data_IF_112992203400
#
_entry.id   IF_112992203400
#
_cell.length_a   1.000
_cell.length_b   1.000
_cell.length_c   1.000
_cell.angle_alpha   90.00
_cell.angle_beta   90.00
_cell.angle_gamma   90.00
#
_symmetry.space_group_name_H-M   'P 1'
#
loop_
_entity.id
_entity.type
_entity.pdbx_description
1 polymer ?
#
# COMPACT_ATOMS: atom_id res chain seq x y z
N UNK A 1 12.13 0.70 29.04
CA UNK A 1 12.19 0.28 27.59
C UNK A 1 12.15 -1.30 27.56
N UNK A 2 11.16 -1.31 27.01
CA UNK A 2 10.50 -2.87 26.72
C UNK A 2 10.93 -2.86 25.07
N UNK A 3 11.40 -3.80 24.85
CA UNK A 3 11.61 -4.71 23.68
C UNK A 3 10.73 -5.92 23.51
N UNK A 4 9.82 -5.56 22.77
CA UNK A 4 8.98 -6.97 22.72
C UNK A 4 8.82 -7.44 21.55
N UNK A 5 9.86 -8.09 21.44
CA UNK A 5 10.26 -9.51 20.25
C UNK A 5 9.43 -10.19 20.11
N UNK A 6 9.45 -11.32 18.89
CA UNK A 6 8.51 -12.55 18.09
C UNK A 6 8.58 -13.26 19.33
N UNK A 7 8.83 -13.29 20.71
CA UNK A 7 9.30 -14.56 21.51
C UNK A 7 8.30 -15.12 22.62
N UNK A 8 6.98 -14.64 21.90
CA UNK A 8 5.50 -15.38 22.51
C UNK A 8 5.44 -16.27 21.17
N UNK A 9 6.42 -16.58 20.11
CA UNK A 9 6.12 -18.18 19.97
C UNK A 9 7.68 -18.35 20.38
N UNK A 10 6.94 -19.65 21.36
CA UNK A 10 7.60 -20.92 22.13
C UNK A 10 8.46 -21.68 21.28
N UNK A 11 9.40 -21.97 21.23
CA UNK A 11 9.93 -23.16 20.46
C UNK A 11 8.79 -24.81 20.94
N UNK A 12 7.89 -24.32 20.01
CA UNK A 12 8.05 -25.46 19.32
C UNK A 12 8.01 -26.22 18.16
N UNK A 13 8.96 -26.98 18.01
CA UNK A 13 10.08 -27.60 17.05
C UNK A 13 9.52 -27.71 15.79
N UNK A 14 10.38 -27.49 14.71
CA UNK A 14 10.11 -28.24 13.41
C UNK A 14 8.61 -27.70 12.30
N UNK A 15 8.69 -26.54 12.49
CA UNK A 15 8.27 -26.19 10.98
C UNK A 15 7.61 -24.72 10.93
N UNK A 16 7.76 -23.69 10.04
CA UNK A 16 7.41 -22.26 9.80
C UNK A 16 6.00 -22.85 10.08
N UNK A 17 4.86 -22.23 10.53
CA UNK A 17 3.29 -22.51 10.23
C UNK A 17 2.85 -21.93 8.74
N UNK A 18 1.99 -22.62 8.30
CA UNK A 18 1.72 -22.63 6.58
C UNK A 18 0.73 -21.25 6.77
N UNK A 19 0.65 -20.34 5.44
CA UNK A 19 0.66 -18.97 5.78
C UNK A 19 -1.34 -19.58 6.07
N UNK A 20 -2.00 -20.36 5.68
CA UNK A 20 -3.15 -20.58 6.38
C UNK A 20 -3.63 -20.88 8.34
N UNK A 21 -2.64 -21.31 8.83
CA UNK A 21 -2.18 -22.06 10.20
C UNK A 21 -1.86 -19.94 10.69
N UNK A 22 -1.33 -19.03 9.95
CA UNK A 22 -0.49 -18.40 10.26
C UNK A 22 -2.16 -17.28 9.89
N UNK A 23 -2.75 -17.12 9.20
CA UNK A 23 -4.15 -16.38 8.77
C UNK A 23 -5.29 -16.72 9.97
N UNK A 24 -5.16 -17.76 10.28
CA UNK A 24 -6.31 -18.52 11.11
C UNK A 24 -5.86 -17.58 12.86
N UNK A 25 -4.82 -17.92 12.86
CA UNK A 25 -4.04 -17.45 14.45
C UNK A 25 -4.19 -16.11 14.32
N UNK A 26 -4.23 -15.30 13.38
CA UNK A 26 -4.50 -13.74 13.57
C UNK A 26 -6.13 -13.81 13.21
N UNK A 27 -6.85 -14.39 12.55
CA UNK A 27 -8.07 -13.92 12.68
C UNK A 27 -8.98 -14.30 14.38
N UNK A 28 -8.05 -15.18 14.78
CA UNK A 28 -8.67 -15.37 16.30
C UNK A 28 -7.91 -14.11 17.25
N UNK A 29 -6.59 -13.75 17.26
CA UNK A 29 -6.32 -12.76 18.07
C UNK A 29 -6.55 -11.55 17.37
N UNK A 30 -6.61 -11.09 16.47
CA UNK A 30 -6.92 -9.36 15.64
C UNK A 30 -8.15 -9.81 15.13
N UNK A 31 -9.63 -10.31 15.79
CA UNK A 31 -10.69 -10.56 15.01
C UNK A 31 -11.14 -9.17 14.24
N UNK A 32 -11.16 -8.07 14.92
CA UNK A 32 -11.97 -6.46 14.54
C UNK A 32 -11.03 -6.14 13.25
N UNK A 33 -11.39 -6.52 11.66
CA UNK A 33 -11.53 -6.04 10.78
C UNK A 33 -11.53 -4.59 10.52
N UNK A 34 -10.83 -3.55 10.67
CA UNK A 34 -11.33 -2.02 10.12
C UNK A 34 -10.71 -1.08 8.87
N UNK A 35 -11.95 -0.49 8.15
CA UNK A 35 -11.08 0.38 7.06
C UNK A 35 -10.22 1.04 7.47
N UNK A 36 -9.24 1.37 7.16
CA UNK A 36 -7.85 2.55 7.69
C UNK A 36 -8.09 3.46 6.70
N UNK A 37 -7.71 3.57 5.69
CA UNK A 37 -7.77 4.54 4.43
C UNK A 37 -7.75 3.92 2.87
N UNK A 38 -7.90 5.02 1.73
CA UNK A 38 -8.05 4.25 0.57
C UNK A 38 -6.90 4.73 0.41
N UNK A 39 -5.99 4.19 -1.31
CA UNK A 39 -5.18 4.76 -1.88
C UNK A 39 -5.72 4.65 -3.47
N UNK A 40 -4.63 5.49 -4.22
CA UNK A 40 -5.37 5.22 -5.75
C UNK A 40 -3.70 4.43 -6.36
N UNK A 41 -3.74 3.33 -7.66
CA UNK A 41 -2.39 2.59 -8.01
C UNK A 41 -2.98 2.81 -9.64
N UNK A 42 -1.79 2.52 -10.61
CA UNK A 42 -1.68 2.55 -12.11
C UNK A 42 -1.68 0.68 -11.61
N UNK A 43 -3.09 0.38 -12.77
CA UNK A 43 -3.06 -0.80 -13.04
C UNK A 43 -2.90 -1.06 -14.96
N UNK A 44 -2.36 -1.94 -15.03
CA UNK A 44 -2.41 -1.97 -16.63
C UNK A 44 -2.79 -3.65 -17.14
N UNK A 45 -3.92 -3.72 -17.84
CA UNK A 45 -4.66 -4.60 -18.79
C UNK A 45 -3.51 -5.65 -19.42
N UNK A 46 -2.98 -6.76 -19.14
CA UNK A 46 -2.68 -7.99 -20.42
C UNK A 46 -3.13 -8.95 -20.30
N UNK A 47 -2.34 -9.74 -21.84
CA UNK A 47 -3.02 -11.33 -21.56
C UNK A 47 -2.93 -12.19 -20.82
N UNK A 48 -2.01 -12.08 -19.63
CA UNK A 48 -2.61 -12.98 -18.47
C UNK A 48 -3.61 -12.12 -17.23
N UNK A 49 -4.51 -11.22 -17.15
CA UNK A 49 -4.85 -10.37 -16.61
C UNK A 49 -4.57 -9.00 -16.15
N UNK A 50 -4.80 -8.24 -14.91
CA UNK A 50 -4.30 -7.02 -14.49
C UNK A 50 -3.27 -6.95 -13.81
N UNK A 51 -2.22 -6.11 -13.81
CA UNK A 51 -0.84 -5.79 -13.31
C UNK A 51 -0.93 -4.40 -12.30
N UNK A 52 -0.81 -4.38 -11.18
CA UNK A 52 -0.48 -3.12 -10.81
C UNK A 52 0.57 -2.85 -10.63
N UNK A 53 0.86 -1.22 -10.22
CA UNK A 53 1.73 -0.36 -9.94
C UNK A 53 2.36 -0.30 -8.04
N UNK A 54 2.94 -1.18 -7.68
CA UNK A 54 2.85 -1.11 -5.74
C UNK A 54 3.06 0.33 -5.51
N UNK A 55 3.48 1.65 -6.19
CA UNK A 55 3.21 2.80 -5.84
C UNK A 55 1.95 2.87 -5.29
N UNK A 56 1.93 3.68 -4.28
CA UNK A 56 0.72 3.86 -3.63
C UNK A 56 0.51 5.32 -3.22
N UNK A 57 -1.07 5.99 -4.52
CA UNK A 57 -0.97 7.48 -4.30
C UNK A 57 -1.99 8.07 -3.11
N UNK A 58 -1.62 9.42 -2.46
CA UNK A 58 -3.08 9.43 -2.23
C UNK A 58 -4.02 9.87 -2.65
N UNK A 59 -4.11 10.52 -3.54
CA UNK A 59 -5.25 11.01 -4.40
C UNK A 59 -5.14 10.34 -5.88
N UNK A 60 -6.54 10.28 -6.47
CA UNK A 60 -6.68 9.51 -7.49
C UNK A 60 -5.73 10.53 -8.62
N UNK A 61 -5.55 11.93 -8.69
CA UNK A 61 -4.88 12.59 -9.90
C UNK A 61 -3.27 12.29 -9.72
N UNK A 62 -2.79 11.74 -8.92
CA UNK A 62 -1.50 11.75 -8.40
C UNK A 62 -1.03 9.77 -9.28
N UNK A 63 -2.19 9.59 -9.07
CA UNK A 63 -1.88 8.30 -9.58
C UNK A 63 -2.20 8.40 -11.50
N UNK A 64 -3.09 9.03 -11.90
CA UNK A 64 -3.17 9.81 -12.86
C UNK A 64 -1.86 10.17 -13.52
N UNK A 65 -1.27 11.60 -12.66
CA UNK A 65 0.02 11.87 -13.07
C UNK A 65 1.48 10.58 -13.12
N UNK A 66 1.16 9.78 -12.58
CA UNK A 66 2.33 8.60 -12.56
C UNK A 66 2.22 8.25 -13.82
N UNK A 67 0.85 7.66 -14.23
CA UNK A 67 0.41 7.01 -15.35
C UNK A 67 1.18 7.42 -16.58
N UNK A 68 0.95 8.95 -16.60
CA UNK A 68 1.22 10.14 -17.58
C UNK A 68 3.16 10.00 -17.32
N UNK A 69 3.41 10.06 -16.15
CA UNK A 69 5.05 9.70 -16.28
C UNK A 69 5.43 8.31 -16.89
N UNK A 70 4.45 8.00 -16.45
CA UNK A 70 4.91 6.35 -17.05
C UNK A 70 4.83 6.15 -18.73
N UNK A 71 3.98 6.65 -19.60
CA UNK A 71 4.15 6.80 -20.97
C UNK A 71 5.02 7.86 -21.21
N UNK A 72 5.35 8.98 -20.84
CA UNK A 72 6.45 9.77 -21.14
C UNK A 72 8.03 9.13 -20.88
N UNK A 73 8.54 8.18 -19.62
CA UNK A 73 9.55 7.64 -19.64
C UNK A 73 9.39 6.03 -21.07
N UNK A 74 8.10 5.79 -21.35
CA UNK A 74 8.53 4.45 -22.31
C UNK A 74 9.08 5.62 -23.62
N UNK A 75 7.59 6.52 -23.84
CA UNK A 75 7.94 7.73 -25.03
C UNK A 75 9.62 8.03 -25.55
N UNK A 76 10.29 8.27 -24.20
CA UNK A 76 11.62 8.44 -24.56
C UNK A 76 12.72 7.56 -24.67
N UNK A 77 12.15 5.72 -24.65
CA UNK A 77 12.77 5.01 -24.75
C UNK A 77 13.46 5.08 -25.97
N UNK A 78 14.92 4.78 -26.70
CA UNK A 78 15.18 4.45 -28.18
C UNK A 78 14.49 3.19 -28.49
N UNK A 79 14.63 2.15 -27.68
CA UNK A 79 13.81 0.72 -27.97
C UNK A 79 12.11 1.22 -28.27
N UNK A 80 11.51 1.94 -28.15
CA UNK A 80 10.08 2.22 -28.47
C UNK A 80 10.06 1.99 -29.69
N UNK A 81 9.35 1.91 -30.45
CA UNK A 81 8.79 2.17 -32.06
C UNK A 81 8.46 3.53 -32.20
N UNK A 82 8.89 4.25 -33.13
CA UNK A 82 8.11 5.48 -33.68
C UNK A 82 6.90 5.97 -33.29
N UNK A 83 6.24 4.86 -34.22
CA UNK A 83 4.14 5.12 -33.88
C UNK A 83 3.86 5.00 -32.14
N UNK A 84 4.67 4.25 -32.00
CA UNK A 84 4.36 3.76 -30.18
C UNK A 84 4.81 5.04 -29.23
N UNK A 85 5.56 5.71 -29.83
CA UNK A 85 6.19 6.47 -28.86
C UNK A 85 5.21 8.14 -29.20
N UNK A 86 5.02 8.46 -30.02
CA UNK A 86 3.73 9.43 -30.73
C UNK A 86 2.20 9.08 -29.43
N UNK A 87 1.98 7.44 -29.83
CA UNK A 87 0.68 7.39 -28.92
C UNK A 87 0.67 7.56 -27.41
N UNK A 88 2.02 7.51 -26.98
CA UNK A 88 2.53 7.40 -25.51
C UNK A 88 2.27 8.58 -25.26
N UNK A 89 3.10 9.81 -26.46
CA UNK A 89 3.24 11.06 -25.78
C UNK A 89 1.62 12.04 -26.26
N UNK A 90 1.01 11.71 -26.58
CA UNK A 90 -0.76 11.67 -26.97
C UNK A 90 -1.26 11.41 -25.85
N UNK A 91 -1.22 10.46 -25.33
CA UNK A 91 -1.85 9.83 -23.84
C UNK A 91 -1.33 10.73 -22.85
N UNK A 92 -0.13 10.78 -22.39
CA UNK A 92 0.34 11.82 -21.43
C UNK A 92 -0.44 13.29 -21.71
N UNK A 93 -0.34 13.66 -22.89
CA UNK A 93 -1.02 14.97 -23.03
C UNK A 93 -2.53 14.51 -22.75
N UNK A 94 -3.03 13.85 -23.01
CA UNK A 94 -4.59 13.84 -22.67
C UNK A 94 -4.64 14.03 -21.45
N UNK A 95 -3.83 13.49 -20.37
CA UNK A 95 -4.08 13.00 -19.00
C UNK A 95 -3.65 14.26 -17.83
N UNK A 96 -2.63 15.41 -19.43
CA UNK A 96 -2.41 15.95 -18.53
C UNK A 96 -3.96 17.38 -18.29
N UNK A 97 -5.08 16.89 -19.70
CA UNK A 97 -5.65 17.43 -19.91
C UNK A 97 -7.15 17.66 -19.03
N UNK A 98 -7.18 15.98 -18.91
CA UNK A 98 -8.45 15.43 -18.68
C UNK A 98 -8.18 14.27 -17.62
N UNK A 99 -9.01 14.68 -16.28
CA UNK A 99 -9.12 13.34 -15.28
C UNK A 99 -9.79 12.34 -16.12
N UNK A 100 -9.12 11.60 -17.10
CA UNK A 100 -9.17 10.40 -17.11
C UNK A 100 -9.08 8.93 -16.12
N UNK A 101 -9.75 8.17 -15.90
CA UNK A 101 -9.33 7.07 -15.21
C UNK A 101 -9.08 5.92 -15.74
N UNK A 102 -8.58 6.16 -17.35
CA UNK A 102 -8.57 5.09 -18.06
C UNK A 102 -8.11 6.14 -19.74
N UNK A 103 -7.66 4.82 -19.64
CA UNK A 103 -6.49 5.19 -21.53
C UNK A 103 -6.37 3.85 -22.26
N UNK A 104 -6.19 3.90 -23.47
CA UNK A 104 -5.33 2.62 -23.99
C UNK A 104 -4.37 3.38 -25.24
N UNK A 105 -2.98 2.92 -24.92
CA UNK A 105 -2.15 2.92 -25.30
C UNK A 105 -1.60 2.09 -26.10
N UNK A 106 -1.59 2.12 -27.67
CA UNK A 106 -0.78 0.89 -27.91
C UNK A 106 -1.42 -0.84 -27.49
N UNK A 107 -2.45 -0.65 -27.79
CA UNK A 107 -3.41 -1.81 -27.84
C UNK A 107 -3.42 -2.72 -26.06
N UNK A 108 -2.47 -1.48 -25.13
CA UNK A 108 -3.17 -1.89 -23.94
C UNK A 108 -3.60 -1.07 -22.80
N UNK A 109 -4.58 -1.86 -22.20
CA UNK A 109 -5.19 -1.00 -21.00
C UNK A 109 -4.25 -0.30 -19.95
N UNK A 110 -4.39 0.93 -19.64
CA UNK A 110 -4.40 1.59 -18.24
C UNK A 110 -5.36 2.15 -17.65
N UNK A 111 -5.26 2.08 -16.24
CA UNK A 111 -6.82 2.17 -15.39
C UNK A 111 -6.12 2.76 -14.08
N UNK A 112 -6.16 3.74 -13.62
CA UNK A 112 -6.19 4.24 -12.22
C UNK A 112 -7.14 3.94 -11.06
N UNK A 113 -6.74 2.91 -10.48
CA UNK A 113 -7.48 2.43 -9.39
C UNK A 113 -7.86 2.64 -7.64
N UNK A 114 -8.69 1.84 -7.33
CA UNK A 114 -9.26 2.03 -5.51
C UNK A 114 -8.62 1.22 -5.38
N UNK A 115 -7.94 1.38 -4.05
CA UNK A 115 -7.49 0.00 -3.30
C UNK A 115 -7.43 0.54 -1.82
N UNK A 116 -8.31 -0.01 -0.96
CA UNK A 116 -8.82 0.23 0.14
C UNK A 116 -8.20 -0.46 1.00
N UNK A 117 -7.37 -0.25 1.87
CA UNK A 117 -6.47 -0.44 2.88
C UNK A 117 -6.96 -0.82 4.45
N UNK A 118 -6.83 -2.09 4.91
CA UNK A 118 -7.61 -2.31 6.03
C UNK A 118 -6.65 -3.05 7.17
N UNK A 119 -6.63 -2.44 8.43
CA UNK A 119 -5.90 -3.12 9.46
C UNK A 119 -6.87 -4.09 10.28
N UNK A 120 -5.67 -5.35 11.07
CA UNK A 120 -6.67 -6.53 11.88
C UNK A 120 -6.45 -5.79 13.29
N UNK A 121 -6.99 -5.89 14.75
CA UNK A 121 -7.01 -5.50 15.71
C UNK A 121 -7.62 -6.26 16.81
N UNK A 122 -7.11 -6.30 17.87
CA UNK A 122 -7.52 -7.52 19.11
C UNK A 122 -7.38 -6.52 20.18
N UNK A 123 -7.20 -7.36 21.25
CA UNK A 123 -6.84 -7.08 22.93
C UNK A 123 -5.73 -6.80 22.99
N UNK A 124 -4.66 -7.08 22.09
CA UNK A 124 -3.45 -6.32 22.30
C UNK A 124 -2.98 -5.09 21.41
N UNK A 125 -3.68 -5.17 20.65
CA UNK A 125 -3.65 -3.90 19.71
C UNK A 125 -3.70 -4.02 18.14
N UNK A 126 -2.74 -3.44 17.07
CA UNK A 126 -3.01 -3.56 16.27
C UNK A 126 -1.80 -5.32 15.61
N UNK A 127 -2.41 -5.78 14.69
CA UNK A 127 -1.71 -6.85 14.14
C UNK A 127 -0.14 -6.65 13.87
N UNK A 128 0.67 -7.07 14.77
CA UNK A 128 2.26 -6.77 14.26
C UNK A 128 2.40 -8.10 12.30
N UNK A 129 3.48 -7.65 11.95
CA UNK A 129 4.04 -8.56 11.19
C UNK A 129 3.85 -10.26 11.10
N UNK A 130 3.14 -11.51 10.33
CA UNK A 130 3.67 -12.60 10.70
C UNK A 130 4.64 -13.14 10.62
N UNK A 131 4.46 -14.17 11.32
CA UNK A 131 6.04 -15.20 10.71
C UNK A 131 5.86 -15.74 9.19
N UNK A 132 5.43 -15.68 8.69
CA UNK A 132 5.27 -16.07 7.22
C UNK A 132 5.18 -15.11 6.07
N UNK A 133 5.64 -13.69 6.83
CA UNK A 133 6.02 -12.44 6.12
C UNK A 133 7.03 -11.92 5.38
N UNK A 134 6.99 -12.31 3.87
CA UNK A 134 8.73 -11.92 3.35
C UNK A 134 8.94 -10.98 4.26
N UNK A 135 10.24 -11.06 4.73
CA UNK A 135 11.07 -9.95 5.83
C UNK A 135 12.08 -9.83 4.80
N UNK A 136 12.19 -9.60 3.62
CA UNK A 136 13.20 -9.20 2.76
C UNK A 136 13.13 -8.55 1.68
N UNK A 137 11.70 -8.10 1.20
CA UNK A 137 11.45 -7.72 -0.40
C UNK A 137 12.22 -6.64 -0.64
N UNK A 138 13.00 -6.44 -1.64
CA UNK A 138 13.00 -5.22 -1.82
C UNK A 138 11.97 -4.15 -2.22
N UNK A 139 12.07 -2.78 -1.77
CA UNK A 139 11.36 -1.48 -1.84
C UNK A 139 11.30 -1.96 -3.54
N UNK A 140 9.98 -1.22 -4.43
CA UNK A 140 10.18 -1.11 -5.69
C UNK A 140 10.90 -0.03 -6.13
N UNK A 141 11.61 -0.69 -7.39
CA UNK A 141 11.93 0.69 -7.93
C UNK A 141 11.00 1.60 -8.62
N UNK A 142 10.44 2.31 -8.08
CA UNK A 142 9.68 3.63 -8.29
C UNK A 142 8.17 3.06 -9.48
N UNK A 143 7.70 3.98 -10.37
CA UNK A 143 6.49 3.61 -10.93
C UNK A 143 6.55 2.83 -12.15
N UNK A 144 7.85 2.23 -12.16
CA UNK A 144 7.72 1.07 -13.61
C UNK A 144 7.61 -0.62 -12.84
N UNK A 145 7.39 -0.50 -11.86
CA UNK A 145 7.78 -2.43 -11.32
C UNK A 145 6.11 -2.10 -11.44
N UNK A 146 5.52 -3.52 -11.95
CA UNK A 146 4.13 -3.94 -11.88
C UNK A 146 4.57 -5.29 -11.28
N UNK A 147 3.04 -5.37 -10.46
CA UNK A 147 2.70 -7.08 -10.27
C UNK A 147 0.95 -7.30 -9.87
N UNK A 148 0.96 -8.78 -10.89
CA UNK A 148 -0.22 -9.22 -10.62
C UNK A 148 -1.07 -8.98 -9.61
N UNK A 149 -2.21 -8.50 -10.02
CA UNK A 149 -3.30 -8.60 -9.54
C UNK A 149 -3.97 -9.81 -9.08
N UNK A 150 -3.80 -10.47 -7.41
CA UNK A 150 -4.07 -11.83 -7.42
C UNK A 150 -5.36 -11.88 -8.04
N UNK A 151 -5.70 -13.85 -8.19
CA UNK A 151 -7.40 -13.59 -8.63
C UNK A 151 -8.26 -13.39 -7.56
N UNK A 152 -9.42 -12.89 -7.94
CA UNK A 152 -10.65 -11.83 -7.44
C UNK A 152 -11.76 -12.97 -7.14
N UNK A 153 -12.24 -13.30 -5.73
CA UNK A 153 -13.19 -13.70 -4.76
C UNK A 153 -14.35 -13.45 -4.26
N UNK A 154 -15.60 -13.99 -4.32
CA UNK A 154 -16.57 -13.53 -3.58
C UNK A 154 -16.35 -13.08 -1.81
N UNK A 155 -16.30 -12.12 -1.29
CA UNK A 155 -16.83 -11.84 -0.04
C UNK A 155 -17.62 -12.95 0.67
N UNK A 156 -16.56 -13.14 1.63
CA UNK A 156 -17.21 -14.25 2.54
C UNK A 156 -16.95 -15.78 1.81
N UNK A 157 -16.71 -15.88 0.55
CA UNK A 157 -15.69 -17.37 0.16
C UNK A 157 -14.92 -17.92 1.95
N UNK A 158 -14.74 -19.24 0.99
CA UNK A 158 -13.72 -19.79 1.68
C UNK A 158 -12.25 -19.46 1.64
N UNK A 159 -11.99 -18.84 0.47
CA UNK A 159 -10.91 -18.92 -0.17
C UNK A 159 -10.42 -17.21 0.41
N UNK A 160 -11.27 -16.50 1.15
CA UNK A 160 -11.04 -15.42 2.01
C UNK A 160 -11.35 -15.68 3.20
N UNK A 161 -11.03 -16.92 3.58
CA UNK A 161 -11.72 -17.42 5.19
C UNK A 161 -12.92 -16.87 5.77
N UNK A 162 -13.72 -16.53 5.15
CA UNK A 162 -15.33 -16.42 5.44
C UNK A 162 -15.23 -14.78 5.58
N UNK A 163 -13.72 -13.59 5.09
CA UNK A 163 -13.95 -12.31 5.57
C UNK A 163 -14.95 -11.76 4.15
N UNK A 164 -15.32 -10.68 4.17
CA UNK A 164 -16.36 -9.84 3.05
C UNK A 164 -15.69 -8.89 3.11
N UNK A 165 -15.11 -7.63 3.69
CA UNK A 165 -14.23 -6.41 2.74
C UNK A 165 -15.57 -5.73 2.40
N UNK A 166 -16.63 -6.00 2.67
CA UNK A 166 -17.81 -5.29 2.36
C UNK A 166 -17.97 -3.66 2.94
N UNK A 167 -17.35 -2.20 3.66
CA UNK A 167 -17.46 -1.49 4.28
C UNK A 167 -18.01 -0.32 3.38
N UNK A 168 -19.11 -0.12 3.80
CA UNK A 168 -20.11 0.75 3.71
C UNK A 168 -20.33 1.86 4.69
N UNK A 169 -19.64 2.69 4.58
CA UNK A 169 -19.31 4.42 5.51
C UNK A 169 -20.64 4.98 5.37
N UNK A 170 -21.01 5.03 6.51
CA UNK A 170 -22.47 5.57 6.99
C UNK A 170 -22.42 6.50 8.75
N UNK A 171 -23.32 7.74 8.60
CA UNK A 171 -23.48 7.92 9.37
C UNK A 171 -23.42 9.63 9.35
N UNK A 172 -24.11 10.14 10.69
CA UNK A 172 -24.89 11.77 10.41
C UNK A 172 -23.27 12.28 9.77
N UNK A 173 -22.10 12.09 10.12
CA UNK A 173 -20.81 12.87 9.45
C UNK A 173 -20.28 12.32 8.07
N UNK A 174 -20.82 11.27 7.44
CA UNK A 174 -20.87 10.94 5.99
C UNK A 174 -21.17 11.18 5.16
N UNK A 175 -20.56 12.34 4.20
CA UNK A 175 -21.80 12.81 2.86
C UNK A 175 -22.50 11.84 2.23
N UNK A 176 -23.73 11.70 1.68
CA UNK A 176 -24.61 10.63 1.23
C UNK A 176 -24.29 10.37 -0.34
N UNK A 177 -23.45 11.05 -0.54
CA UNK A 177 -22.56 10.89 -1.88
C UNK A 177 -21.62 9.09 -1.87
N UNK A 178 -20.84 9.81 -0.83
CA UNK A 178 -20.00 8.58 -0.14
C UNK A 178 -20.67 7.17 -0.03
N UNK A 179 -21.91 7.01 0.89
CA UNK A 179 -22.40 6.26 0.85
C UNK A 179 -22.69 5.36 -0.14
N UNK A 180 -23.59 6.27 -1.08
CA UNK A 180 -23.83 5.92 -2.18
C UNK A 180 -23.28 5.28 -3.39
N UNK A 181 -22.19 6.00 -3.52
CA UNK A 181 -20.93 5.22 -4.18
C UNK A 181 -20.17 4.15 -3.95
N UNK A 182 -20.17 4.22 -2.49
CA UNK A 182 -19.75 2.76 -1.95
C UNK A 182 -20.62 1.58 -1.85
N UNK A 183 -21.83 1.90 -1.80
CA UNK A 183 -22.92 0.84 -2.14
C UNK A 183 -23.43 0.41 -3.81
N UNK A 184 -22.63 1.38 -4.77
CA UNK A 184 -22.29 1.17 -6.25
C UNK A 184 -21.26 0.13 -6.50
N UNK A 185 -20.34 0.63 -5.74
CA UNK A 185 -18.90 -0.29 -6.01
C UNK A 185 -19.46 -1.92 -5.87
N UNK A 186 -20.01 -2.29 -4.15
CA UNK A 186 -20.42 -3.61 -4.28
C UNK A 186 -21.36 -4.35 -5.10
N UNK A 187 -21.67 -3.49 -6.01
CA UNK A 187 -22.79 -4.19 -7.00
C UNK A 187 -21.94 -4.36 -8.39
N UNK A 188 -21.16 -3.32 -8.98
CA UNK A 188 -20.69 -3.12 -9.97
C UNK A 188 -18.98 -3.98 -9.67
N UNK A 189 -18.53 -3.96 -9.10
CA UNK A 189 -17.62 -4.96 -8.51
C UNK A 189 -17.80 -5.61 -7.31
N UNK A 190 -18.87 -6.82 -7.67
CA UNK A 190 -18.63 -7.42 -6.53
C UNK A 190 -17.34 -8.63 -5.32
N UNK A 191 -16.62 -8.96 -6.76
CA UNK A 191 -15.26 -9.73 -5.91
C UNK A 191 -14.40 -8.56 -5.43
N UNK A 192 -13.75 -8.94 -4.60
CA UNK A 192 -12.16 -8.62 -3.93
C UNK A 192 -10.81 -9.56 -4.18
N UNK A 193 -9.73 -8.52 -4.71
CA UNK A 193 -8.72 -9.03 -4.76
C UNK A 193 -7.79 -8.81 -3.51
N UNK A 194 -6.56 -9.68 -2.89
CA UNK A 194 -5.97 -9.23 -1.74
C UNK A 194 -5.01 -9.33 -2.14
N UNK A 195 -4.12 -7.83 -2.10
CA UNK A 195 -2.70 -8.17 -2.72
C UNK A 195 -1.62 -8.21 -1.45
N UNK A 196 -0.69 -8.41 -2.02
CA UNK A 196 0.61 -8.53 -1.26
C UNK A 196 0.05 -7.34 0.51
N UNK A 197 0.26 -7.66 1.17
CA UNK A 197 0.32 -6.78 2.41
C UNK A 197 1.38 -5.86 2.65
N UNK A 198 1.42 -4.71 3.28
CA UNK A 198 2.31 -3.68 3.74
C UNK A 198 2.69 -3.15 5.02
N UNK A 199 3.71 -2.90 5.67
CA UNK A 199 4.08 -2.39 6.56
C UNK A 199 3.83 -1.06 7.02
N UNK A 200 3.34 -0.53 8.31
CA UNK A 200 3.52 0.76 8.67
C UNK A 200 4.13 0.88 9.92
N UNK A 201 4.47 1.97 10.18
CA UNK A 201 5.04 2.10 11.52
C UNK A 201 3.84 3.14 12.11
N UNK A 202 3.58 2.23 13.02
CA UNK A 202 2.23 3.15 14.00
C UNK A 202 3.05 3.62 15.35
N UNK A 203 2.73 4.70 15.71
CA UNK A 203 2.58 5.17 16.86
C UNK A 203 1.40 5.74 18.09
N UNK A 204 1.57 4.90 19.31
CA UNK A 204 0.67 5.00 20.49
C UNK A 204 0.29 6.81 20.29
N UNK A 205 -0.99 7.36 20.92
CA UNK A 205 -1.33 8.61 21.09
C UNK A 205 -2.47 8.38 22.11
N UNK A 206 -2.30 8.16 23.10
CA UNK A 206 -3.48 7.78 24.15
C UNK A 206 -3.36 6.20 23.55
N UNK A 207 -5.53 6.01 23.55
CA UNK A 207 -5.55 4.62 23.42
C UNK A 207 -5.71 4.60 21.81
N UNK A 208 -5.30 5.68 20.81
CA UNK A 208 -5.29 5.44 19.43
C UNK A 208 -3.60 4.96 18.57
N UNK A 209 -4.25 4.72 17.49
CA UNK A 209 -2.95 4.23 16.74
C UNK A 209 -2.47 5.48 15.41
N UNK A 210 -1.62 5.78 15.29
CA UNK A 210 -1.40 7.14 14.49
C UNK A 210 -0.28 6.70 13.25
N UNK A 211 -0.70 6.43 12.42
CA UNK A 211 0.45 6.21 11.25
C UNK A 211 1.70 7.51 11.67
N UNK A 212 3.07 6.95 11.63
CA UNK A 212 3.88 7.74 11.47
C UNK A 212 4.63 6.71 10.41
N UNK A 213 4.99 6.85 9.63
CA UNK A 213 5.68 6.00 8.08
C UNK A 213 4.94 6.47 6.72
N UNK A 214 5.78 5.87 5.29
CA UNK A 214 5.54 5.72 4.82
C UNK A 214 4.82 3.84 4.83
N UNK A 215 3.92 3.32 3.67
CA UNK A 215 4.14 1.89 3.82
C UNK A 215 5.02 1.19 3.01
N UNK A 216 5.68 0.09 3.65
CA UNK A 216 6.78 -0.93 2.74
C UNK A 216 5.70 -1.98 2.63
N UNK A 217 7.26 -2.72 2.02
CA UNK A 217 6.86 -4.46 1.48
C UNK A 217 7.54 -4.98 2.06
N UNK A 218 8.10 -4.55 3.07
CA UNK A 218 8.57 -5.67 3.78
C UNK A 218 8.72 -5.40 5.57
N UNK A 219 8.31 -6.10 6.49
CA UNK A 219 8.90 -5.97 7.74
C UNK A 219 10.09 -5.40 8.10
N UNK A 220 11.24 -5.65 7.21
CA UNK A 220 12.76 -5.41 7.35
C UNK A 220 12.68 -3.82 7.26
N UNK A 221 12.43 -3.36 6.18
CA UNK A 221 12.36 -2.21 5.63
C UNK A 221 11.85 -1.17 6.67
N UNK A 222 10.58 -1.85 7.32
CA UNK A 222 9.82 -0.32 8.63
C UNK A 222 10.67 -0.97 9.77
N UNK A 223 11.25 -1.77 9.93
CA UNK A 223 12.38 -2.23 11.15
C UNK A 223 13.50 -1.01 10.82
N UNK A 224 13.63 -1.11 9.70
CA UNK A 224 14.93 -0.28 9.57
C UNK A 224 14.92 1.13 9.37
N UNK A 225 13.62 1.47 8.79
CA UNK A 225 13.04 3.15 9.24
C UNK A 225 13.17 3.11 10.15
N UNK A 226 12.49 2.56 10.82
CA UNK A 226 12.31 2.79 12.85
C UNK A 226 13.68 3.40 13.46
N UNK A 227 14.57 2.13 12.75
CA UNK A 227 15.97 2.37 13.34
C UNK A 227 16.65 3.67 13.41
N UNK A 228 16.57 4.09 11.68
CA UNK A 228 16.82 5.27 11.21
C UNK A 228 16.41 6.58 12.19
N UNK A 229 14.91 6.43 12.37
CA UNK A 229 14.21 7.64 13.23
C UNK A 229 14.66 7.35 14.42
N UNK A 230 15.02 6.61 15.22
CA UNK A 230 15.45 6.16 16.39
C UNK A 230 16.99 6.92 16.78
N UNK A 231 18.10 6.55 15.80
CA UNK A 231 19.18 7.13 16.04
C UNK A 231 19.32 8.67 15.62
N UNK A 232 18.52 9.03 14.66
CA UNK A 232 18.39 10.28 14.41
C UNK A 232 17.78 11.11 15.97
N UNK A 233 16.89 10.77 16.27
CA UNK A 233 16.42 10.78 17.94
C UNK A 233 17.71 10.68 19.42
N UNK A 234 18.43 9.75 19.26
CA UNK A 234 19.69 9.38 19.99
C UNK A 234 20.40 10.66 19.77
N UNK A 235 20.86 10.83 18.80
CA UNK A 235 22.02 11.90 18.49
C UNK A 235 21.43 13.05 19.06
N UNK A 236 20.57 13.80 19.23
CA UNK A 236 19.29 14.81 19.86
C UNK A 236 19.48 14.46 21.42
N UNK A 237 19.61 13.31 21.83
CA UNK A 237 19.32 12.90 22.80
C UNK A 237 20.71 13.80 24.10
N UNK A 238 20.78 14.57 25.13
CA UNK A 238 21.02 14.73 26.25
C UNK A 238 21.46 14.13 27.42
N UNK A 239 20.00 13.40 27.79
CA UNK A 239 19.99 12.04 28.93
C UNK A 239 20.87 10.97 28.57
N UNK A 240 22.23 10.61 29.43
CA UNK A 240 22.96 9.64 29.06
C UNK A 240 22.51 7.96 28.88
N UNK A 241 21.16 8.20 29.98
CA UNK A 241 20.58 6.92 30.29
C UNK A 241 19.32 6.73 29.20
N UNK A 242 18.76 7.86 28.41
CA UNK A 242 18.05 7.97 27.58
C UNK A 242 18.88 7.47 26.50
N UNK A 243 19.70 8.43 26.29
CA UNK A 243 20.62 7.94 24.97
C UNK A 243 20.74 6.47 24.85
N UNK A 244 21.23 5.79 25.67
CA UNK A 244 21.38 4.13 26.08
C UNK A 244 20.35 3.44 25.57
N UNK A 245 19.17 3.71 26.10
CA UNK A 245 17.75 3.26 25.49
C UNK A 245 17.88 3.47 24.09
N UNK A 246 18.00 4.64 23.28
CA UNK A 246 17.70 4.59 22.21
C UNK A 246 18.51 4.18 21.40
N UNK A 247 19.95 3.63 21.36
CA UNK A 247 21.33 3.22 20.79
C UNK A 247 20.87 1.57 20.93
N UNK A 248 19.99 0.68 22.14
CA UNK A 248 19.84 -0.42 22.61
C UNK A 248 18.37 -0.88 21.40
N UNK A 249 17.56 0.10 21.36
CA UNK A 249 16.90 -0.18 20.73
C UNK A 249 16.78 0.10 19.19
N UNK A 250 17.78 1.05 18.54
CA UNK A 250 18.37 0.86 17.22
C UNK A 250 18.92 -0.36 16.88
N UNK A 251 19.76 -0.72 17.91
CA UNK A 251 20.11 -2.06 17.46
C UNK A 251 19.74 -3.33 17.63
N UNK A 252 18.75 -3.47 18.08
CA UNK A 252 17.66 -4.92 18.18
C UNK A 252 16.92 -4.47 16.88
N UNK A 253 16.52 -3.26 16.49
CA UNK A 253 15.68 -3.16 15.09
C UNK A 253 16.47 -3.40 13.83
N UNK A 254 17.71 -3.86 14.35
CA UNK A 254 18.89 -4.05 13.24
C UNK A 254 19.26 -5.65 13.26
N UNK A 255 19.09 -6.38 14.53
CA UNK A 255 19.34 -7.56 14.83
C UNK A 255 18.19 -8.74 14.70
N UNK A 256 17.10 -8.07 14.79
CA UNK A 256 16.04 -9.20 14.92
C UNK A 256 14.63 -9.08 14.40
N UNK A 257 13.67 -9.47 14.76
CA UNK A 257 12.24 -9.34 14.25
C UNK A 257 11.61 -8.70 15.76
N UNK A 258 11.81 -7.30 15.64
CA UNK A 258 11.25 -7.10 16.98
C UNK A 258 9.98 -6.13 15.89
N UNK A 259 9.07 -6.49 16.82
CA UNK A 259 7.48 -5.78 16.26
C UNK A 259 7.18 -4.66 16.69
N UNK A 260 7.59 -4.32 18.09
CA UNK A 260 7.16 -2.96 18.91
C UNK A 260 8.81 -2.34 20.09
N UNK A 261 8.45 -1.50 19.90
CA UNK A 261 9.37 -0.38 20.63
C UNK A 261 8.65 0.24 21.54
N UNK A 262 8.85 0.33 22.53
CA UNK A 262 8.48 1.16 23.90
C UNK A 262 9.94 2.18 24.53
N UNK A 263 9.89 3.56 23.74
CA UNK A 263 10.87 4.95 23.73
C UNK A 263 10.21 5.64 24.93
N UNK A 264 11.14 5.83 25.89
CA UNK A 264 10.82 6.91 27.22
C UNK A 264 9.63 6.40 28.28
N UNK A 265 9.25 5.13 28.47
CA UNK A 265 8.33 4.60 29.14
C UNK A 265 6.71 4.47 28.28
N UNK A 266 6.47 6.12 27.58
CA UNK A 266 5.56 5.97 27.14
C UNK A 266 5.23 6.04 25.81
N UNK A 267 6.02 6.40 25.11
CA UNK A 267 5.95 6.17 23.67
C UNK A 267 6.61 5.22 22.50
N UNK A 268 5.00 4.52 22.63
CA UNK A 268 4.47 2.83 21.78
C UNK A 268 4.85 3.10 20.52
N UNK A 269 5.90 2.63 19.56
CA UNK A 269 5.89 2.03 18.26
C UNK A 269 5.71 0.80 18.18
N UNK A 270 4.67 0.75 16.82
CA UNK A 270 4.48 -0.71 16.29
C UNK A 270 4.93 -0.52 14.56
N UNK A 271 5.35 -2.40 14.08
CA UNK A 271 5.27 -2.56 12.82
C UNK A 271 3.74 -2.73 13.06
N UNK A 272 2.55 -2.49 12.09
CA UNK A 272 0.97 -2.66 11.67
C UNK A 272 1.00 -3.41 10.93
N UNK A 273 0.58 -4.53 9.91
CA UNK A 273 0.53 -5.20 9.17
C UNK A 273 -0.99 -4.91 8.11
N UNK A 274 -0.61 -3.96 7.47
CA UNK A 274 -1.76 -3.31 6.35
C UNK A 274 -2.34 -4.36 5.45
N UNK A 275 -3.35 -4.88 5.43
CA UNK A 275 -4.43 -5.64 4.24
C UNK A 275 -4.45 -4.59 3.07
N UNK A 276 -4.46 -4.74 1.66
CA UNK A 276 -4.45 -4.46 0.49
C UNK A 276 -5.48 -5.04 -0.20
N UNK A 277 -6.62 -4.12 -0.58
CA UNK A 277 -8.25 -4.80 -0.98
C UNK A 277 -7.94 -4.29 -2.27
N UNK A 278 -8.74 -4.48 -3.43
CA UNK A 278 -8.81 -4.18 -4.33
C UNK A 278 -10.45 -4.82 -5.19
N UNK A 279 -11.72 -3.68 -5.33
CA UNK A 279 -12.41 -4.85 -5.65
C UNK A 279 -12.67 -4.70 -7.17
N UNK A 280 -13.27 -5.88 -7.79
CA UNK A 280 -13.14 -6.39 -8.98
C UNK A 280 -14.46 -6.50 -9.58
N UNK A 281 -14.60 -6.58 -11.05
CA UNK A 281 -15.75 -7.29 -11.48
C UNK A 281 -14.80 -7.67 -12.78
N UNK A 282 -15.43 -8.34 -13.95
CA UNK A 282 -15.26 -8.85 -15.19
C UNK A 282 -14.47 -7.85 -16.25
N UNK A 283 -14.68 -6.71 -15.90
CA UNK A 283 -14.07 -5.89 -16.90
C UNK A 283 -12.95 -5.36 -15.50
N UNK A 284 -12.70 -5.78 -14.97
CA UNK A 284 -11.41 -5.79 -14.02
C UNK A 284 -11.45 -4.63 -12.93
N UNK A 285 -10.17 -4.02 -12.53
CA UNK A 285 -10.27 -3.32 -10.78
C UNK A 285 -10.83 -1.70 -10.97
N UNK A 286 -11.86 -1.84 -10.05
CA UNK A 286 -12.32 -0.64 -9.06
C UNK A 286 -11.90 0.33 -9.62
N UNK A 287 -12.35 1.43 -10.16
CA UNK A 287 -11.47 2.97 -10.54
C UNK A 287 -11.75 3.78 -9.34
N UNK A 288 -11.65 4.73 -8.88
CA UNK A 288 -11.77 6.02 -8.26
C UNK A 288 -13.25 6.19 -8.18
N UNK A 289 -13.91 6.66 -7.06
CA UNK A 289 -15.62 6.78 -6.97
C UNK A 289 -15.77 8.00 -7.11
N UNK A 290 -16.58 8.58 -7.61
CA UNK A 290 -16.86 10.04 -8.08
C UNK A 290 -16.65 10.76 -6.45
N UNK A 291 -17.15 10.66 -5.51
CA UNK A 291 -17.36 10.87 -4.43
C UNK A 291 -15.42 10.79 -3.42
N UNK A 292 -14.68 10.11 -4.28
CA UNK A 292 -13.09 10.21 -3.23
C UNK A 292 -12.53 11.59 -3.40
N UNK A 293 -11.98 11.83 -2.95
CA UNK A 293 -11.37 13.18 -2.24
C UNK A 293 -10.29 13.40 -3.66
N UNK A 294 -10.62 14.45 -4.74
CA UNK A 294 -9.39 14.57 -5.80
C UNK A 294 -8.90 16.21 -5.89
N UNK A 295 -8.63 17.11 -4.69
CA UNK A 295 -7.90 18.19 -4.73
C UNK A 295 -6.98 18.86 -6.04
N UNK A 296 -5.87 17.54 -6.18
CA UNK A 296 -4.86 18.05 -6.37
C UNK A 296 -5.72 18.14 -8.29
N UNK A 297 -4.75 18.99 -8.53
CA UNK A 297 -4.81 19.62 -9.99
C UNK A 297 -4.34 18.91 -11.14
N UNK A 298 -4.75 18.60 -12.70
CA UNK A 298 -3.62 18.01 -13.55
C UNK A 298 -1.98 18.69 -13.33
N UNK A 299 -1.31 17.85 -13.46
CA UNK A 299 -0.01 18.07 -13.90
C UNK A 299 0.42 19.06 -15.28
N UNK A 300 0.46 20.08 -15.62
CA UNK A 300 0.40 20.64 -17.42
C UNK A 300 2.35 20.64 -17.65
N UNK A 301 2.24 20.83 -19.07
CA UNK A 301 2.93 20.97 -19.42
C UNK A 301 4.48 20.18 -20.13
N UNK A 302 4.48 19.50 -18.86
CA UNK A 302 5.73 18.23 -18.80
C UNK A 302 5.99 17.63 -19.81
N UNK A 303 4.64 17.23 -20.60
CA UNK A 303 4.31 16.36 -21.71
C UNK A 303 5.77 16.98 -22.77
N UNK A 304 5.26 18.24 -23.31
CA UNK A 304 5.49 19.17 -24.18
C UNK A 304 7.07 19.27 -24.35
N UNK A 305 7.41 20.07 -22.68
CA UNK A 305 8.64 19.97 -22.43
C UNK A 305 9.81 18.57 -22.56
N UNK A 306 8.88 17.77 -22.05
CA UNK A 306 9.71 15.75 -22.13
C UNK A 306 10.47 15.95 -23.66
N UNK A 307 8.90 16.09 -24.64
CA UNK A 307 9.12 15.19 -25.75
C UNK A 307 10.46 16.36 -26.96
N UNK A 308 10.95 17.41 -26.24
CA UNK A 308 11.51 18.22 -26.84
C UNK A 308 13.47 17.41 -26.37
N UNK A 309 13.38 16.27 -24.98
CA UNK A 309 14.74 15.72 -25.20
C UNK A 309 14.97 14.20 -26.10
N UNK A 310 16.49 14.73 -26.12
CA UNK A 310 16.95 13.36 -26.80
C UNK A 310 16.31 12.11 -26.27
N UNK A 311 16.38 11.04 -27.09
CA UNK A 311 15.45 9.38 -26.50
C UNK A 311 17.12 9.08 -25.80
N UNK A 312 16.77 8.16 -24.86
CA UNK A 312 17.40 8.11 -23.51
C UNK A 312 17.14 5.99 -24.21
N UNK A 313 18.37 5.41 -23.90
CA UNK A 313 18.82 4.30 -23.64
C UNK A 313 18.24 3.40 -22.62
N UNK A 314 17.77 2.27 -22.41
CA UNK A 314 16.93 1.33 -21.56
C UNK A 314 17.20 1.85 -20.22
#
# INVERSE_FOLDING_TARGET
MVLITDSDDLALGGDLPSWRAAEERARRTYPSVRWFHVTYGVAEQTGGGWLINPAAHVYPQEARDAMGFGFRVQALRRSTPAPHREAYWEASALLERERRNEVTVVGRRFRTVRVDRFVRSGAVGLEPPRPTDPDDVPEPDGDLSRTPIPRAWLPGSNELFGERWEIVPAGAHVPADITRDARRALRTHPLVARLAPRFVIVKAVGPLWKPNSPYFHSPSAARARLARDLAVRTEAERDIRERAKLRAATDALRSGPVREVVVRGDTTYRIARVEYVIRMSDDGPEPPRPSDDDPIEPLTGETAELRTWPLRDD
#
